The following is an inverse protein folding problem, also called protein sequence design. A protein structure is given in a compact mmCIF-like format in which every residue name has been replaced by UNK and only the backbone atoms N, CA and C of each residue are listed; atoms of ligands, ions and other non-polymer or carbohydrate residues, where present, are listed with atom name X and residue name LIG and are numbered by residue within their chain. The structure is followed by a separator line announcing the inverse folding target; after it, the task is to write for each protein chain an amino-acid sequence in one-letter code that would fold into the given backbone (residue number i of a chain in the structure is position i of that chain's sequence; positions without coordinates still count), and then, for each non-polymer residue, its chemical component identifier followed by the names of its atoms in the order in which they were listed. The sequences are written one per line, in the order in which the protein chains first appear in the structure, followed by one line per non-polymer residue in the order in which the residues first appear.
data_IF_074120723462
#
_entry.id   IF_074120723462
#
_cell.length_a   1.000
_cell.length_b   1.000
_cell.length_c   1.000
_cell.angle_alpha   90.00
_cell.angle_beta   90.00
_cell.angle_gamma   90.00
#
_symmetry.space_group_name_H-M   'P 1'
#
loop_
_entity.id
_entity.type
_entity.pdbx_description
1 polymer ?
#
# COMPACT_ATOMS: atom_id res chain seq x y z
N UNK A 1 4.73 -4.86 14.25
CA UNK A 1 5.63 -4.60 12.71
C UNK A 1 6.39 -6.14 12.26
N UNK A 2 5.45 -6.20 11.19
CA UNK A 2 5.93 -7.21 10.59
C UNK A 2 7.21 -7.21 9.50
N UNK A 3 7.80 -7.83 9.98
CA UNK A 3 9.42 -7.98 9.14
C UNK A 3 8.89 -8.66 7.79
N UNK A 4 8.50 -8.44 6.89
CA UNK A 4 8.38 -8.59 5.71
C UNK A 4 9.43 -8.97 4.95
N UNK A 5 10.21 -10.23 5.04
CA UNK A 5 11.70 -10.24 4.50
C UNK A 5 11.89 -10.08 3.00
N UNK A 6 12.61 -9.49 2.18
CA UNK A 6 12.36 -8.96 1.16
C UNK A 6 12.64 -10.87 -0.07
N UNK A 7 11.21 -10.79 -0.16
CA UNK A 7 11.15 -12.27 -0.96
C UNK A 7 11.66 -11.93 -2.45
N UNK A 8 12.07 -10.87 -2.80
CA UNK A 8 12.60 -10.68 -3.92
C UNK A 8 14.06 -11.49 -4.45
N UNK A 9 14.54 -11.71 -3.13
CA UNK A 9 15.56 -12.71 -2.90
C UNK A 9 15.94 -13.87 -2.31
N UNK A 10 14.69 -14.17 -1.79
CA UNK A 10 14.65 -15.88 -1.79
C UNK A 10 14.60 -17.22 -2.66
N UNK A 11 13.96 -16.38 -4.14
CA UNK A 11 13.79 -17.44 -5.01
C UNK A 11 13.37 -17.06 -6.26
N UNK A 12 14.34 -17.21 -7.51
CA UNK A 12 14.20 -16.71 -8.96
C UNK A 12 12.67 -17.08 -9.37
N UNK A 13 12.08 -17.87 -8.54
CA UNK A 13 10.47 -18.03 -9.46
C UNK A 13 9.70 -16.61 -8.61
N UNK A 14 10.14 -16.32 -7.52
CA UNK A 14 9.06 -14.92 -6.92
C UNK A 14 9.86 -13.37 -7.55
N UNK A 15 11.17 -13.34 -8.36
CA UNK A 15 11.60 -12.37 -8.55
C UNK A 15 10.57 -12.06 -9.93
N UNK A 16 10.10 -10.47 -9.36
CA UNK A 16 8.79 -10.30 -10.62
C UNK A 16 9.25 -9.74 -11.72
N UNK A 17 8.86 -9.94 -13.19
CA UNK A 17 8.95 -8.99 -14.11
C UNK A 17 9.18 -7.85 -14.14
N UNK A 18 9.83 -6.68 -14.53
CA UNK A 18 10.60 -5.39 -14.44
C UNK A 18 8.97 -4.59 -15.06
N UNK A 19 8.13 -5.03 -16.01
CA UNK A 19 7.16 -4.53 -16.38
C UNK A 19 6.12 -4.89 -15.96
N UNK A 20 5.94 -6.31 -15.49
CA UNK A 20 4.73 -6.10 -14.39
C UNK A 20 4.65 -4.88 -13.37
N UNK A 21 5.68 -4.82 -12.64
CA UNK A 21 5.41 -3.97 -11.11
C UNK A 21 5.58 -2.96 -11.82
N UNK A 22 6.01 -2.16 -13.17
CA UNK A 22 5.89 -0.78 -13.32
C UNK A 22 4.31 -0.67 -13.84
N UNK A 23 3.65 -1.63 -14.28
CA UNK A 23 1.93 -1.27 -14.52
C UNK A 23 1.14 -1.74 -13.21
N UNK A 24 1.66 -2.64 -12.63
CA UNK A 24 0.45 -2.91 -11.26
C UNK A 24 0.53 -1.99 -9.85
N UNK A 25 2.11 -1.47 -10.02
CA UNK A 25 2.10 -0.95 -8.95
C UNK A 25 2.03 0.79 -8.93
N UNK A 26 1.78 1.60 -8.35
CA UNK A 26 1.78 3.24 -8.13
C UNK A 26 3.41 3.71 -8.48
N UNK A 27 3.79 4.60 -9.33
CA UNK A 27 4.67 5.25 -9.72
C UNK A 27 5.09 6.00 -8.81
N UNK A 28 6.54 5.85 -8.48
CA UNK A 28 6.94 6.95 -7.04
C UNK A 28 6.99 8.13 -7.37
N UNK A 29 6.79 8.70 -8.48
CA UNK A 29 6.79 10.29 -8.95
C UNK A 29 4.90 10.26 -9.11
N UNK A 30 3.83 9.41 -8.57
CA UNK A 30 3.08 10.05 -8.56
C UNK A 30 2.66 11.21 -7.22
N UNK A 31 1.60 11.92 -7.67
CA UNK A 31 1.59 13.01 -6.33
C UNK A 31 0.35 11.59 -5.23
N UNK A 32 0.01 12.57 -4.08
CA UNK A 32 -0.82 11.51 -3.02
C UNK A 32 -2.04 11.65 -3.53
N UNK A 33 -2.71 12.77 -4.18
CA UNK A 33 -3.82 12.54 -4.92
C UNK A 33 -4.01 11.50 -6.02
N UNK A 34 -3.40 11.17 -6.70
CA UNK A 34 -2.87 10.15 -7.73
C UNK A 34 -2.71 9.00 -7.54
N UNK A 35 -1.73 8.75 -5.88
CA UNK A 35 -1.92 7.71 -5.29
C UNK A 35 -3.15 7.14 -4.54
N UNK A 36 -3.94 8.09 -3.77
CA UNK A 36 -5.38 7.76 -3.58
C UNK A 36 -6.14 7.00 -4.71
N UNK A 37 -6.35 7.84 -5.98
CA UNK A 37 -6.75 7.58 -7.27
C UNK A 37 -6.20 6.34 -7.80
N UNK A 38 -5.41 5.27 -7.54
CA UNK A 38 -4.85 4.29 -8.14
C UNK A 38 -5.29 2.77 -7.50
N UNK A 39 -5.76 2.60 -8.58
CA UNK A 39 -6.11 0.53 -8.58
C UNK A 39 -5.48 0.09 -7.60
N UNK A 40 -6.14 -0.44 -6.06
CA UNK A 40 -4.84 -1.32 -5.47
C UNK A 40 -5.97 -2.67 -5.10
N UNK A 41 -5.73 -3.47 -5.33
CA UNK A 41 -6.51 -5.01 -4.98
C UNK A 41 -6.69 -4.78 -3.24
N UNK A 42 -8.16 -5.47 -3.32
CA UNK A 42 -8.77 -5.31 -2.09
C UNK A 42 -8.54 -6.20 -1.25
N UNK A 43 -7.90 -6.33 0.41
CA UNK A 43 -7.71 -7.29 0.91
C UNK A 43 -8.87 -7.91 1.69
N UNK A 44 -8.48 -9.33 1.42
CA UNK A 44 -9.35 -10.09 2.18
C UNK A 44 -9.48 -10.97 2.89
N UNK A 45 -10.52 -11.22 3.99
CA UNK A 45 -9.81 -11.89 5.47
C UNK A 45 -10.50 -13.80 4.81
N UNK A 46 -8.78 -14.17 4.86
CA UNK A 46 -8.42 -15.63 4.20
C UNK A 46 -9.69 -16.54 5.48
N UNK A 47 -10.17 -17.46 5.46
CA UNK A 47 -10.53 -18.29 6.36
C UNK A 47 -9.24 -18.97 6.83
N UNK A 48 -9.35 -18.67 8.12
CA UNK A 48 -8.56 -19.32 8.72
C UNK A 48 -7.84 -20.79 8.80
N UNK A 49 -9.05 -21.65 7.80
CA UNK A 49 -9.28 -22.75 8.10
C UNK A 49 -7.91 -23.42 6.69
N UNK A 50 -7.87 -22.69 6.17
CA UNK A 50 -7.21 -22.59 4.42
C UNK A 50 -5.69 -23.09 4.94
N UNK A 51 -5.01 -24.14 4.56
CA UNK A 51 -3.71 -24.28 5.08
C UNK A 51 -2.62 -23.43 3.68
N UNK A 52 -1.81 -23.34 3.83
CA UNK A 52 -1.09 -22.44 3.08
C UNK A 52 -0.30 -23.30 1.64
N UNK A 53 0.19 -24.53 2.70
CA UNK A 53 0.00 -25.42 0.97
C UNK A 53 -0.95 -25.60 -0.21
N UNK A 54 -2.00 -25.28 -0.40
CA UNK A 54 -3.30 -25.23 -1.31
C UNK A 54 -3.08 -24.13 -1.77
N UNK A 55 -2.46 -23.05 -1.54
CA UNK A 55 -2.15 -22.09 -2.44
C UNK A 55 -0.81 -22.46 -3.68
N UNK A 56 -0.02 -23.01 -3.62
CA UNK A 56 0.74 -23.77 -4.58
C UNK A 56 -0.36 -24.90 -5.06
N UNK A 57 0.80 -25.17 -6.72
CA UNK A 57 0.30 -25.94 -7.40
C UNK A 57 1.65 -26.20 -8.35
N UNK A 58 1.42 -27.66 -8.56
CA UNK A 58 2.49 -28.07 -9.40
C UNK A 58 2.52 -27.68 -10.94
N UNK A 59 1.41 -27.31 -11.86
CA UNK A 59 1.40 -26.79 -12.66
C UNK A 59 1.50 -25.65 -13.36
N UNK A 60 1.52 -25.39 -14.35
CA UNK A 60 2.34 -23.84 -14.80
C UNK A 60 1.23 -23.27 -14.76
N UNK A 61 1.38 -21.69 -14.35
CA UNK A 61 0.81 -20.23 -14.68
C UNK A 61 -0.62 -20.54 -15.73
N UNK A 62 -1.44 -20.07 -15.76
CA UNK A 62 -2.63 -19.98 -16.64
C UNK A 62 -2.79 -18.72 -16.85
N UNK A 63 -2.63 -17.90 -16.25
CA UNK A 63 -2.51 -16.47 -16.34
C UNK A 63 -1.99 -15.16 -17.90
N UNK A 64 -2.70 -15.36 -18.44
CA UNK A 64 -2.26 -14.69 -19.55
C UNK A 64 -1.94 -13.06 -19.65
N UNK A 65 -3.27 -12.31 -19.10
CA UNK A 65 -2.91 -11.38 -18.86
C UNK A 65 -2.48 -10.58 -17.48
N UNK A 66 -1.53 -9.88 -17.02
CA UNK A 66 -1.31 -9.47 -16.00
C UNK A 66 -1.88 -8.43 -15.20
N UNK A 67 -2.65 -7.21 -16.15
CA UNK A 67 -3.74 -6.78 -15.78
C UNK A 67 -4.50 -6.79 -14.79
N UNK A 68 -5.23 -8.21 -14.99
CA UNK A 68 -6.07 -8.69 -14.26
C UNK A 68 -5.45 -9.30 -12.93
N UNK A 69 -4.18 -9.12 -12.07
CA UNK A 69 -3.98 -9.04 -11.06
C UNK A 69 -4.34 -8.41 -10.07
N UNK A 70 -4.95 -6.77 -10.70
CA UNK A 70 -5.17 -6.00 -9.99
C UNK A 70 -6.88 -5.66 -9.14
N UNK A 71 -7.75 -6.65 -10.33
CA UNK A 71 -8.98 -6.89 -9.74
C UNK A 71 -9.15 -8.61 -8.91
N UNK A 72 -7.56 -8.96 -8.91
CA UNK A 72 -8.11 -9.89 -8.07
C UNK A 72 -7.53 -9.91 -6.46
N UNK A 73 -8.28 -10.21 -5.08
CA UNK A 73 -8.11 -10.33 -4.27
C UNK A 73 -6.88 -10.42 -3.17
N UNK A 74 -6.07 -9.79 -2.44
CA UNK A 74 -4.89 -10.22 -1.70
C UNK A 74 -5.40 -10.89 -0.67
N UNK A 75 -4.36 -11.68 -0.42
CA UNK A 75 -4.67 -12.48 1.13
C UNK A 75 -4.62 -11.67 2.27
N UNK A 76 -5.11 -11.97 3.31
CA UNK A 76 -4.21 -11.75 4.74
C UNK A 76 -3.44 -11.68 4.88
N UNK A 77 -2.54 -10.55 5.66
CA UNK A 77 -1.04 -10.57 6.18
C UNK A 77 -0.56 -11.97 6.86
N UNK A 78 -1.79 -12.42 7.35
CA UNK A 78 -1.15 -13.36 8.46
C UNK A 78 -0.76 -14.94 7.37
N UNK A 79 -2.24 -15.09 6.81
CA UNK A 79 -1.73 -16.16 5.24
C UNK A 79 -0.66 -15.64 4.72
N UNK A 80 -0.14 -14.50 3.94
CA UNK A 80 0.91 -13.81 3.29
C UNK A 80 2.19 -14.30 4.60
N UNK A 81 2.22 -14.62 5.43
CA UNK A 81 3.06 -14.63 6.76
C UNK A 81 3.72 -16.17 5.87
N UNK A 82 2.70 -17.10 6.00
CA UNK A 82 2.59 -17.86 6.17
C UNK A 82 3.29 -18.75 4.78
N UNK A 83 2.90 -18.22 3.56
CA UNK A 83 2.68 -18.28 2.11
C UNK A 83 4.54 -17.99 2.17
N UNK A 84 4.88 -17.07 2.90
CA UNK A 84 6.09 -16.36 2.55
C UNK A 84 7.29 -17.57 2.97
N UNK A 85 6.96 -17.80 4.24
CA UNK A 85 7.77 -18.72 5.13
C UNK A 85 7.96 -20.34 4.36
N UNK A 86 6.68 -20.70 3.91
CA UNK A 86 6.82 -21.90 3.16
C UNK A 86 7.36 -22.03 1.36
N UNK A 87 6.99 -20.40 0.96
CA UNK A 87 7.23 -20.80 -0.36
C UNK A 87 8.35 -21.15 -0.90
N UNK A 88 9.49 -20.89 -0.54
CA UNK A 88 11.30 -21.70 -0.62
C UNK A 88 11.15 -23.54 -0.92
N UNK A 89 10.60 -23.85 0.39
CA UNK A 89 10.69 -25.64 0.23
C UNK A 89 9.47 -25.90 -0.57
N UNK A 90 8.37 -25.58 -0.85
CA UNK A 90 7.30 -25.28 -1.47
C UNK A 90 7.64 -25.35 -3.44
N UNK A 91 8.48 -24.70 -3.49
CA UNK A 91 9.32 -23.98 -5.07
C UNK A 91 10.07 -25.32 -5.11
N UNK A 92 11.14 -25.37 -4.37
CA UNK A 92 12.15 -26.29 -4.37
C UNK A 92 11.33 -27.97 -4.28
N UNK A 93 10.23 -27.93 -4.02
CA UNK A 93 9.53 -29.34 -4.23
C UNK A 93 9.10 -29.29 -5.45
N UNK A 94 8.87 -28.43 -6.01
CA UNK A 94 8.69 -28.05 -7.93
C UNK A 94 7.30 -27.65 -7.78
N UNK A 95 6.93 -26.78 -6.65
CA UNK A 95 6.03 -25.86 -7.31
C UNK A 95 6.14 -25.00 -8.44
N UNK A 96 5.21 -24.74 -9.10
CA UNK A 96 5.36 -23.69 -10.59
C UNK A 96 4.13 -22.76 -10.46
N UNK A 97 2.95 -22.51 -9.95
CA UNK A 97 2.15 -21.72 -9.73
C UNK A 97 1.53 -21.42 -8.53
N UNK A 98 0.58 -20.31 -8.21
CA UNK A 98 -0.12 -19.74 -6.91
C UNK A 98 -1.84 -20.18 -7.90
N UNK A 99 -2.75 -20.52 -6.77
CA UNK A 99 -3.59 -20.57 -6.61
C UNK A 99 -4.27 -19.72 -5.27
N UNK A 100 -5.69 -18.83 -5.61
CA UNK A 100 -5.89 -18.09 -5.35
C UNK A 100 -7.22 -19.02 -4.24
N UNK A 101 -6.77 -19.67 -3.26
CA UNK A 101 -7.69 -20.57 -2.67
C UNK A 101 -8.63 -19.80 -1.41
N UNK A 102 -7.47 -18.06 -1.00
CA UNK A 102 -8.64 -17.88 -0.57
C UNK A 102 -9.98 -17.28 -1.12
N UNK A 103 -10.16 -17.03 -2.54
CA UNK A 103 -10.82 -16.51 -3.29
C UNK A 103 -12.02 -17.47 -4.17
N UNK A 104 -12.91 -17.87 -3.69
CA UNK A 104 -13.83 -18.91 -4.36
C UNK A 104 -14.76 -18.58 -5.70
N UNK A 105 -14.49 -17.77 -6.40
CA UNK A 105 -15.19 -17.53 -7.56
C UNK A 105 -13.87 -17.86 -8.79
N UNK A 106 -12.55 -18.23 -8.19
CA UNK A 106 -11.60 -18.43 -9.01
C UNK A 106 -10.79 -19.39 -8.72
N UNK A 107 -10.86 -20.76 -8.72
CA UNK A 107 -10.19 -21.84 -8.55
C UNK A 107 -9.77 -22.38 -9.45
N UNK A 108 -9.60 -22.13 -10.76
CA UNK A 108 -9.06 -22.42 -11.95
C UNK A 108 -7.96 -21.69 -12.52
N UNK A 109 -7.58 -20.08 -12.02
CA UNK A 109 -6.69 -19.34 -12.71
C UNK A 109 -5.19 -20.40 -11.48
N UNK A 110 -4.16 -20.37 -12.34
CA UNK A 110 -3.11 -19.96 -11.78
C UNK A 110 -2.20 -19.24 -12.03
N UNK A 111 -1.48 -18.50 -11.35
CA UNK A 111 -1.14 -17.22 -11.05
C UNK A 111 1.15 -18.10 -11.12
N UNK A 112 1.49 -16.74 -11.54
CA UNK A 112 3.00 -16.78 -11.63
C UNK A 112 3.52 -17.11 -10.10
N UNK A 113 4.15 -17.64 -9.29
CA UNK A 113 4.97 -17.52 -8.03
C UNK A 113 5.49 -16.36 -7.59
N UNK A 114 5.80 -15.25 -8.40
CA UNK A 114 6.07 -13.93 -8.05
C UNK A 114 4.58 -13.43 -7.75
N UNK A 115 3.71 -13.57 -7.96
CA UNK A 115 2.40 -12.67 -7.30
C UNK A 115 2.69 -12.72 -5.71
N UNK A 116 2.85 -13.90 -5.82
CA UNK A 116 3.57 -13.47 -3.91
C UNK A 116 4.22 -12.64 -3.35
N UNK A 117 5.31 -11.87 -3.58
CA UNK A 117 5.87 -10.75 -3.60
C UNK A 117 5.15 -9.80 -4.32
N UNK A 118 4.43 -9.17 -5.45
CA UNK A 118 3.48 -8.49 -5.70
C UNK A 118 2.42 -8.33 -4.86
N UNK A 119 1.68 -9.73 -3.80
CA UNK A 119 0.65 -9.24 -2.76
C UNK A 119 1.56 -8.73 -1.47
N UNK A 120 2.67 -9.17 -1.10
CA UNK A 120 3.26 -8.69 0.24
C UNK A 120 3.76 -7.21 -0.30
N UNK A 121 3.67 -6.54 -1.67
CA UNK A 121 4.50 -5.02 -1.70
C UNK A 121 2.64 -4.13 -1.37
N UNK A 122 1.77 -4.72 -2.33
CA UNK A 122 0.53 -4.03 -2.16
C UNK A 122 -0.05 -4.06 -0.43
N UNK A 123 0.12 -5.25 0.34
CA UNK A 123 0.25 -5.16 1.83
C UNK A 123 0.81 -3.64 2.33
N UNK A 124 2.20 -4.22 1.74
CA UNK A 124 3.12 -2.56 2.50
C UNK A 124 2.47 -1.36 1.88
N UNK A 125 1.97 -1.58 0.70
CA UNK A 125 1.63 -0.15 0.29
C UNK A 125 0.33 0.32 1.02
N UNK A 126 -0.77 -0.52 1.18
CA UNK A 126 -1.55 -0.23 1.95
C UNK A 126 -1.58 0.45 3.41
N UNK A 127 -0.82 -0.60 3.84
CA UNK A 127 -0.75 -0.55 5.49
C UNK A 127 0.12 0.55 5.62
N UNK A 128 1.18 0.93 4.85
CA UNK A 128 2.29 1.83 5.20
C UNK A 128 2.31 3.45 4.78
N UNK A 129 1.28 3.14 3.45
CA UNK A 129 1.21 4.22 2.95
C UNK A 129 0.01 5.11 2.56
N UNK A 130 -1.18 3.99 2.00
CA UNK A 130 -2.31 4.52 1.91
C UNK A 130 -3.30 4.67 3.07
N UNK A 131 -3.33 3.45 3.96
CA UNK A 131 -3.98 3.79 4.99
C UNK A 131 -4.19 5.25 5.67
N UNK A 132 -3.09 5.49 6.23
CA UNK A 132 -2.85 6.75 6.28
C UNK A 132 -3.33 8.09 5.98
N UNK A 133 -3.08 7.92 4.38
CA UNK A 133 -3.89 9.30 3.37
C UNK A 133 -5.19 8.93 2.90
N UNK A 134 -5.56 8.27 3.23
CA UNK A 134 -7.00 7.62 3.74
C UNK A 134 -8.13 8.39 4.94
N UNK A 135 -7.43 7.98 5.63
CA UNK A 135 -7.59 8.37 6.81
C UNK A 135 -7.80 10.09 7.04
N UNK A 136 -6.53 10.70 6.31
CA UNK A 136 -6.21 11.98 6.39
C UNK A 136 -7.23 12.45 5.22
N UNK A 137 -7.49 12.28 4.63
CA UNK A 137 -8.63 12.04 3.00
C UNK A 137 -10.37 12.21 3.56
N UNK A 138 -10.45 11.39 4.70
CA UNK A 138 -12.21 11.37 4.80
C UNK A 138 -12.18 12.14 6.09
N UNK A 139 -10.90 12.79 6.76
CA UNK A 139 -10.82 13.54 7.93
C UNK A 139 -10.99 15.19 7.61
N UNK A 140 -10.29 14.85 6.28
CA UNK A 140 -10.61 16.68 5.80
C UNK A 140 -11.69 16.93 4.80
N UNK A 141 -12.33 15.91 4.51
CA UNK A 141 -13.76 15.98 3.51
C UNK A 141 -15.15 15.94 4.88
N UNK A 142 -15.33 15.53 6.10
CA UNK A 142 -15.23 15.68 7.01
C UNK A 142 -15.19 17.27 7.72
N UNK A 143 -14.27 17.50 7.76
CA UNK A 143 -14.02 19.02 9.05
C UNK A 143 -14.34 20.23 7.06
N UNK A 144 -14.48 19.31 5.77
CA UNK A 144 -15.19 20.41 4.84
C UNK A 144 -16.27 20.50 5.21
N UNK A 145 -17.38 19.32 5.25
CA UNK A 145 -18.45 19.28 5.61
C UNK A 145 -19.03 19.82 6.92
N UNK A 146 -18.58 19.95 7.97
CA UNK A 146 -18.85 20.60 9.19
C UNK A 146 -18.59 21.96 9.10
N UNK A 147 -17.74 22.45 8.34
CA UNK A 147 -17.44 23.61 7.82
C UNK A 147 -18.31 24.76 7.12
N UNK A 148 -18.84 24.07 5.76
CA UNK A 148 -19.66 24.85 5.10
C UNK A 148 -20.92 25.30 5.68
N UNK A 149 -21.56 24.56 6.90
CA UNK A 149 -22.43 24.97 7.57
C UNK A 149 -22.21 26.41 8.45
N UNK A 150 -20.96 26.66 8.56
CA UNK A 150 -20.41 27.71 9.92
C UNK A 150 -20.24 28.97 8.76
N UNK A 151 -20.20 29.08 7.15
CA UNK A 151 -19.84 30.19 6.28
C UNK A 151 -18.21 30.71 6.99
N UNK A 152 -17.49 29.71 7.04
CA UNK A 152 -15.79 30.33 7.40
C UNK A 152 -15.17 30.56 5.98
N UNK A 153 -15.00 31.46 5.52
CA UNK A 153 -14.60 31.35 3.96
C UNK A 153 -12.89 31.47 4.24
N UNK A 154 -12.58 31.55 5.45
CA UNK A 154 -11.22 31.92 5.43
C UNK A 154 -10.64 29.77 5.32
N UNK A 155 -11.83 28.77 5.94
CA UNK A 155 -11.47 27.16 6.17
C UNK A 155 -11.55 26.71 4.64
N UNK A 156 -12.54 27.25 4.09
CA UNK A 156 -12.69 26.33 2.88
C UNK A 156 -11.57 26.51 2.28
N UNK A 157 -10.62 27.73 1.93
CA UNK A 157 -9.92 28.10 1.55
C UNK A 157 -8.38 27.62 1.69
N UNK A 158 -8.35 27.08 3.38
CA UNK A 158 -7.82 26.52 3.80
C UNK A 158 -7.51 24.83 3.13
N UNK A 159 -8.56 24.24 3.47
CA UNK A 159 -8.68 22.83 3.14
C UNK A 159 -8.49 22.97 1.24
N UNK A 160 -9.02 23.81 0.52
CA UNK A 160 -8.41 23.73 -1.03
C UNK A 160 -6.96 23.91 -1.27
N UNK A 161 -6.31 24.60 -0.10
CA UNK A 161 -4.66 24.73 -0.75
C UNK A 161 -4.27 23.59 -0.03
N UNK A 162 -4.97 22.92 1.14
CA UNK A 162 -4.27 21.35 1.72
C UNK A 162 -4.66 20.30 0.01
N UNK A 163 -5.60 20.45 -0.56
CA UNK A 163 -5.49 19.36 -1.81
C UNK A 163 -4.91 19.66 -2.95
N UNK A 164 -4.39 21.54 -2.93
CA UNK A 164 -3.75 21.55 -4.06
C UNK A 164 -2.44 21.14 -3.70
N UNK A 165 -1.75 21.16 -2.08
CA UNK A 165 -0.57 21.05 -2.17
C UNK A 165 -0.48 19.48 -1.90
N UNK A 166 -1.45 18.56 -1.43
CA UNK A 166 -1.45 16.82 -1.62
C UNK A 166 -1.48 16.48 -3.13
N UNK A 167 -2.02 17.36 -4.25
CA UNK A 167 -1.69 17.08 -5.52
C UNK A 167 -0.29 17.26 -6.30
N UNK A 168 0.32 17.78 -5.59
CA UNK A 168 1.67 18.16 -5.83
C UNK A 168 2.75 17.89 -5.30
N UNK A 169 2.52 16.88 -4.26
CA UNK A 169 3.54 16.55 -3.21
C UNK A 169 3.74 14.86 -3.30
N UNK A 170 4.79 14.67 -3.65
CA UNK A 170 5.11 13.41 -3.98
C UNK A 170 4.61 12.13 -2.98
N UNK A 171 3.85 11.11 -3.16
CA UNK A 171 3.68 10.05 -2.47
C UNK A 171 4.73 9.68 -1.40
N UNK A 172 6.02 9.01 -2.22
CA UNK A 172 7.34 8.50 -2.23
C UNK A 172 8.41 9.40 -2.06
N UNK A 173 8.14 10.17 -1.73
CA UNK A 173 9.55 11.46 -1.35
C UNK A 173 9.86 11.33 0.13
N UNK A 174 10.85 11.92 0.66
CA UNK A 174 10.79 12.57 1.67
C UNK A 174 10.79 13.91 1.50
N UNK A 175 10.45 14.20 3.18
CA UNK A 175 10.22 15.63 3.41
C UNK A 175 11.37 16.44 3.36
N UNK A 176 11.43 17.61 2.51
CA UNK A 176 12.54 18.20 2.95
C UNK A 176 12.34 19.63 3.55
N UNK A 177 13.47 20.51 3.91
CA UNK A 177 13.49 21.49 4.56
C UNK A 177 13.05 21.45 6.36
N UNK A 178 13.46 20.38 6.81
CA UNK A 178 13.27 20.08 7.98
C UNK A 178 14.91 19.33 8.50
N UNK A 179 15.00 19.65 9.98
CA UNK A 179 16.04 19.03 10.13
C UNK A 179 16.78 17.31 10.54
N UNK A 180 14.79 16.77 10.48
CA UNK A 180 14.82 15.77 10.72
C UNK A 180 14.11 14.74 8.99
N UNK A 181 15.02 14.46 8.78
CA UNK A 181 14.68 13.01 7.32
C UNK A 181 13.15 12.60 7.20
N UNK A 182 11.88 12.82 6.95
CA UNK A 182 10.83 12.27 7.41
C UNK A 182 10.19 11.87 6.05
N UNK A 183 9.16 10.72 5.77
CA UNK A 183 8.68 10.26 4.68
C UNK A 183 7.36 11.27 4.74
N UNK A 184 6.91 11.68 3.38
CA UNK A 184 5.68 12.58 2.92
C UNK A 184 4.82 11.87 3.47
N UNK A 185 4.02 10.23 4.08
CA UNK A 185 3.54 9.81 4.62
C UNK A 185 3.07 10.42 5.49
N UNK A 186 3.86 10.86 6.91
CA UNK A 186 4.34 11.74 7.93
C UNK A 186 3.44 12.90 8.26
N UNK A 187 3.40 13.33 6.73
CA UNK A 187 2.33 14.75 6.64
C UNK A 187 1.08 14.19 7.25
N UNK A 188 0.49 13.03 6.73
CA UNK A 188 -0.98 12.93 6.68
C UNK A 188 -1.30 12.78 8.23
N UNK A 189 -0.93 12.28 9.40
CA UNK A 189 -0.93 12.78 10.55
C UNK A 189 -1.62 14.39 10.79
N UNK A 190 -0.67 15.62 10.22
CA UNK A 190 -1.59 16.89 10.79
C UNK A 190 -3.12 16.78 9.42
N UNK A 191 -3.37 15.65 9.38
CA UNK A 191 -4.94 15.87 8.84
C UNK A 191 -5.34 15.05 9.35
N UNK A 192 -5.10 14.38 10.04
CA UNK A 192 -6.24 13.25 11.23
C UNK A 192 -6.33 13.96 12.76
N UNK A 193 -7.15 13.21 13.30
CA UNK A 193 -7.56 13.60 14.99
C UNK A 193 -6.40 12.89 15.46
N UNK A 194 -5.55 11.86 15.48
CA UNK A 194 -4.53 11.08 15.79
C UNK A 194 -3.13 12.32 17.00
N UNK A 195 -2.79 12.08 17.45
CA UNK A 195 -1.87 12.73 18.45
C UNK A 195 -0.54 12.71 17.65
N UNK A 196 0.07 14.15 17.68
CA UNK A 196 0.99 14.23 17.13
C UNK A 196 2.46 13.62 17.55
N UNK A 197 3.43 13.17 17.08
CA UNK A 197 4.77 12.34 17.31
C UNK A 197 5.70 13.72 17.78
N UNK A 198 6.38 13.20 18.38
CA UNK A 198 8.35 14.02 18.11
C UNK A 198 8.81 14.66 16.75
N UNK A 199 7.99 13.67 15.83
CA UNK A 199 8.20 13.96 14.53
C UNK A 199 7.72 14.87 14.18
N UNK A 200 6.67 15.64 14.25
CA UNK A 200 5.95 16.75 14.27
C UNK A 200 5.47 17.79 15.03
N UNK A 201 6.65 17.56 16.15
CA UNK A 201 6.86 18.73 17.22
C UNK A 201 8.14 19.27 16.78
N UNK A 202 9.05 18.82 16.33
CA UNK A 202 10.12 18.88 15.90
C UNK A 202 9.93 20.26 14.72
N UNK A 203 9.47 19.52 13.88
CA UNK A 203 8.74 20.19 11.85
C UNK A 203 8.50 21.77 12.51
N UNK A 204 7.46 21.29 13.71
CA UNK A 204 6.47 22.78 14.15
C UNK A 204 7.84 23.80 14.80
N UNK A 205 8.63 23.07 15.50
CA UNK A 205 9.39 24.04 16.36
C UNK A 205 10.65 24.40 15.03
N UNK A 206 10.97 23.65 13.97
CA UNK A 206 11.83 23.92 13.26
C UNK A 206 11.58 25.23 12.21
N UNK A 207 9.76 25.19 12.09
CA UNK A 207 9.10 26.66 11.68
C UNK A 207 9.69 27.85 12.07
N UNK A 208 9.02 27.66 13.66
CA UNK A 208 9.22 28.95 14.30
C UNK A 208 10.31 29.48 14.44
N UNK A 209 11.61 28.54 14.72
CA UNK A 209 13.04 29.25 14.11
C UNK A 209 13.52 29.64 13.14
N UNK A 210 12.73 29.22 12.21
CA UNK A 210 13.12 30.63 10.39
C UNK A 210 12.51 31.69 10.66
N UNK A 211 11.81 31.81 11.41
CA UNK A 211 10.54 33.02 11.43
C UNK A 211 11.19 34.17 12.24
N UNK A 212 11.80 33.65 13.28
CA UNK A 212 12.83 34.78 14.68
C UNK A 212 14.24 35.49 13.98
#
# INVERSE_FOLDING_TARGET
MNNTKNLRYLHPLLEPPKEAFSLLLPHEKLSVLDLLAFKIPVVVATKNDIPATVFFSMDQPSLLDITLLQDLPVPSSETLQDLAELSVSLLDNGARSLQCAHFAEDLGTKLPCWVLTYWCEVMTLRTKYLEPWIQARENLERRDWLWKDQEKEGTQTLIDKVYNALNSVLWSANIRGFSNTERTVTLATYCTDEWLSDIQENQMLDLLQRRL
#
